data_IF_351743326222
#
_entry.id   IF_351743326222
#
_cell.length_a   1.000
_cell.length_b   1.000
_cell.length_c   1.000
_cell.angle_alpha   90.00
_cell.angle_beta   90.00
_cell.angle_gamma   90.00
#
_symmetry.space_group_name_H-M   'P 1'
#
loop_
_entity.id
_entity.type
_entity.pdbx_description
1 polymer ?
#
# COMPACT_ATOMS: atom_id res chain seq x y z
N UNK A 1 3.81 5.80 68.78
CA UNK A 1 2.97 6.67 68.38
C UNK A 1 3.25 7.49 67.94
N UNK A 2 3.45 8.75 66.53
CA UNK A 2 2.90 8.44 65.57
C UNK A 2 4.81 8.60 64.35
N UNK A 3 4.07 8.24 63.25
CA UNK A 3 5.42 7.18 62.10
C UNK A 3 6.09 8.32 61.28
N UNK A 4 6.69 7.47 60.89
CA UNK A 4 7.76 8.15 59.65
C UNK A 4 8.24 9.00 58.81
N UNK A 5 8.95 9.77 58.73
CA UNK A 5 9.37 11.03 57.46
C UNK A 5 9.66 10.34 56.78
N UNK A 6 9.13 10.34 55.39
CA UNK A 6 9.52 9.72 53.81
C UNK A 6 8.53 10.62 53.29
N UNK A 7 9.54 11.99 52.51
CA UNK A 7 8.80 12.72 51.34
C UNK A 7 9.55 12.85 50.45
N UNK A 8 9.79 12.22 49.13
CA UNK A 8 10.49 11.79 48.39
C UNK A 8 10.83 13.02 47.26
N UNK A 9 11.96 13.20 46.75
CA UNK A 9 12.49 14.30 45.67
C UNK A 9 11.50 14.07 44.64
N UNK A 10 10.95 15.18 43.90
CA UNK A 10 10.46 15.21 42.69
C UNK A 10 11.00 16.08 41.88
N UNK A 11 11.63 15.66 40.39
CA UNK A 11 12.45 16.90 40.10
C UNK A 11 11.74 17.64 39.26
N UNK A 12 12.23 18.81 38.97
CA UNK A 12 12.09 19.91 37.80
C UNK A 12 12.32 19.26 36.72
N UNK A 13 11.30 19.46 35.90
CA UNK A 13 10.97 19.41 34.31
C UNK A 13 9.92 20.94 33.46
N UNK A 14 10.74 21.51 32.70
CA UNK A 14 9.86 22.48 32.07
C UNK A 14 8.77 22.23 31.01
N UNK A 15 8.25 22.21 30.80
CA UNK A 15 7.30 22.09 29.69
C UNK A 15 7.11 23.53 28.71
N UNK A 16 7.89 23.56 27.71
CA UNK A 16 8.09 24.22 26.35
C UNK A 16 7.08 24.00 25.52
N UNK A 17 5.69 25.07 25.97
CA UNK A 17 4.73 25.19 24.12
C UNK A 17 5.32 25.66 23.63
N UNK A 18 5.10 25.31 22.22
CA UNK A 18 5.41 25.64 21.34
C UNK A 18 4.07 25.98 20.61
N UNK A 19 3.83 27.27 20.15
CA UNK A 19 2.99 27.67 19.72
C UNK A 19 3.28 27.65 18.29
N UNK A 20 2.24 26.83 17.62
CA UNK A 20 2.41 26.77 15.89
C UNK A 20 1.21 27.83 15.13
N UNK A 21 1.58 28.91 14.89
CA UNK A 21 0.85 29.93 14.36
C UNK A 21 0.11 29.74 12.95
N UNK A 22 -1.10 29.25 12.55
CA UNK A 22 -1.59 29.58 11.37
C UNK A 22 -2.54 30.77 10.98
N UNK A 23 -1.51 30.89 9.71
CA UNK A 23 -1.96 32.30 9.40
C UNK A 23 -3.12 31.94 8.28
N UNK A 24 -4.31 32.91 9.31
CA UNK A 24 -5.94 32.51 8.18
C UNK A 24 -5.64 33.35 7.16
N UNK A 25 -6.03 33.08 5.91
CA UNK A 25 -5.64 33.69 4.84
C UNK A 25 -7.46 33.93 4.79
N UNK A 26 -7.89 35.57 4.86
CA UNK A 26 -9.20 36.12 4.28
C UNK A 26 -9.00 36.71 2.58
N UNK A 27 -9.37 36.39 1.94
CA UNK A 27 -9.83 36.92 0.87
C UNK A 27 -10.53 37.93 0.60
N UNK A 28 -9.34 38.83 0.42
CA UNK A 28 -10.57 40.11 0.17
C UNK A 28 -10.15 40.11 -1.78
N UNK A 29 -11.52 40.91 -2.23
CA UNK A 29 -11.27 41.08 -3.91
C UNK A 29 -11.22 42.28 -3.54
N UNK A 30 -10.31 42.49 -4.59
CA UNK A 30 -10.08 44.41 -5.05
C UNK A 30 -9.88 43.88 -6.15
N UNK A 31 -10.35 44.67 -7.05
CA UNK A 31 -10.17 44.88 -8.54
C UNK A 31 -9.53 45.84 -8.60
N UNK A 32 -8.37 45.58 -9.68
CA UNK A 32 -7.70 46.72 -10.96
C UNK A 32 -6.44 47.05 -10.94
N UNK A 33 -5.30 46.38 -11.88
CA UNK A 33 -4.81 46.55 -13.13
C UNK A 33 -3.30 47.40 -12.57
N UNK A 34 -2.32 46.79 -12.84
CA UNK A 34 -1.48 47.13 -13.87
C UNK A 34 -0.72 46.20 -14.36
N UNK A 35 -0.29 46.73 -16.06
CA UNK A 35 0.54 45.87 -16.46
C UNK A 35 2.17 45.85 -16.15
N UNK A 36 2.80 44.39 -15.84
CA UNK A 36 4.40 44.84 -16.64
C UNK A 36 4.65 43.20 -16.52
N UNK A 37 4.73 43.34 -17.99
CA UNK A 37 5.28 41.66 -18.83
C UNK A 37 6.78 41.18 -18.15
N UNK A 38 7.06 40.09 -18.05
CA UNK A 38 8.49 39.42 -17.50
C UNK A 38 8.34 37.93 -17.63
N UNK A 39 9.00 37.82 -19.02
CA UNK A 39 9.81 36.44 -19.17
C UNK A 39 9.87 35.50 -18.36
N UNK A 40 8.69 34.38 -18.66
CA UNK A 40 8.80 32.95 -17.78
C UNK A 40 9.97 32.24 -17.98
N UNK A 41 10.73 31.76 -17.10
CA UNK A 41 11.76 30.94 -16.73
C UNK A 41 11.24 29.33 -17.08
N UNK A 42 10.84 28.61 -18.26
CA UNK A 42 9.79 27.57 -18.05
C UNK A 42 10.70 26.44 -16.78
N UNK A 43 9.96 26.83 -15.86
CA UNK A 43 10.38 25.50 -14.91
C UNK A 43 9.92 24.70 -14.87
N UNK A 44 10.65 23.37 -16.14
CA UNK A 44 10.62 22.00 -15.79
C UNK A 44 9.96 21.43 -14.38
N UNK A 45 8.74 21.44 -14.14
CA UNK A 45 8.05 20.49 -13.94
C UNK A 45 8.32 18.93 -13.82
N UNK A 46 9.20 18.31 -13.20
CA UNK A 46 9.91 17.41 -13.36
C UNK A 46 8.82 16.67 -12.61
N UNK A 47 7.49 16.17 -13.40
CA UNK A 47 6.26 15.53 -12.93
C UNK A 47 7.03 14.44 -12.42
N UNK A 48 6.59 13.91 -11.04
CA UNK A 48 6.97 12.55 -10.27
C UNK A 48 6.71 11.52 -11.18
N UNK A 49 7.39 10.79 -11.94
CA UNK A 49 7.21 9.78 -12.97
C UNK A 49 6.08 8.65 -12.17
N UNK A 50 5.03 8.97 -12.62
CA UNK A 50 3.46 8.28 -12.33
C UNK A 50 3.78 6.99 -13.36
N UNK A 51 3.76 5.86 -12.88
CA UNK A 51 3.80 4.61 -13.77
C UNK A 51 2.06 5.02 -14.39
N UNK A 52 2.41 5.55 -15.72
CA UNK A 52 1.07 5.47 -16.31
C UNK A 52 0.74 4.16 -17.30
N UNK A 53 -0.05 3.30 -16.73
CA UNK A 53 -0.10 2.47 -18.03
C UNK A 53 -1.22 2.52 -18.61
N UNK A 54 -1.39 2.46 -19.92
CA UNK A 54 -2.61 2.20 -21.07
C UNK A 54 -3.64 1.50 -20.47
N UNK A 55 -5.05 1.49 -20.23
CA UNK A 55 -6.07 0.51 -20.19
C UNK A 55 -5.67 -0.44 -21.04
N UNK A 56 -5.04 -0.47 -22.11
CA UNK A 56 -4.70 -2.45 -22.65
C UNK A 56 -3.95 -3.17 -22.05
N UNK A 57 -2.50 -1.92 -21.27
CA UNK A 57 -1.60 -2.75 -20.29
C UNK A 57 -2.30 -3.03 -18.57
N UNK A 58 -3.39 -2.23 -18.58
CA UNK A 58 -4.13 -2.66 -17.13
C UNK A 58 -4.89 -3.82 -17.52
N UNK A 59 -5.63 -3.91 -18.53
CA UNK A 59 -6.08 -4.87 -19.01
C UNK A 59 -5.85 -6.34 -18.90
N UNK A 60 -4.36 -6.37 -19.45
CA UNK A 60 -3.12 -7.44 -19.51
C UNK A 60 -3.23 -7.92 -18.36
N UNK A 61 -2.54 -7.21 -17.64
CA UNK A 61 -2.10 -7.09 -16.06
C UNK A 61 -3.12 -8.30 -15.25
N UNK A 62 -4.21 -7.04 -14.99
CA UNK A 62 -5.69 -7.80 -14.78
C UNK A 62 -5.98 -9.32 -14.95
N UNK A 63 -6.32 -9.49 -16.54
CA UNK A 63 -6.19 -10.69 -16.99
C UNK A 63 -5.18 -11.49 -16.59
N UNK A 64 -3.70 -11.17 -16.48
CA UNK A 64 -3.01 -12.27 -15.80
C UNK A 64 -2.98 -12.54 -14.28
N UNK A 65 -3.32 -11.90 -13.53
CA UNK A 65 -3.83 -11.44 -12.10
C UNK A 65 -4.58 -12.20 -11.89
N UNK A 66 -5.78 -12.35 -12.47
CA UNK A 66 -6.89 -13.17 -12.28
C UNK A 66 -6.88 -14.33 -12.98
N UNK A 67 -5.46 -14.78 -13.71
CA UNK A 67 -5.33 -16.42 -13.69
C UNK A 67 -4.82 -16.90 -13.05
N UNK A 68 -4.06 -16.58 -11.76
CA UNK A 68 -2.99 -16.48 -11.15
C UNK A 68 -3.93 -16.80 -9.43
N UNK A 69 -5.51 -15.92 -9.56
CA UNK A 69 -6.11 -15.75 -8.35
C UNK A 69 -7.60 -15.93 -8.90
N UNK A 70 -8.62 -17.17 -9.32
CA UNK A 70 -9.66 -17.03 -10.20
C UNK A 70 -10.49 -17.20 -8.91
N UNK A 71 -10.43 -16.93 -7.76
CA UNK A 71 -11.60 -16.28 -6.83
C UNK A 71 -11.76 -15.11 -7.14
N UNK A 72 -10.81 -14.45 -7.65
CA UNK A 72 -11.22 -12.63 -7.26
C UNK A 72 -11.60 -12.06 -8.40
N UNK A 73 -11.93 -11.39 -8.52
CA UNK A 73 -12.85 -10.64 -9.97
C UNK A 73 -11.97 -9.79 -10.75
N UNK A 74 -12.08 -9.84 -11.85
CA UNK A 74 -11.53 -9.12 -12.74
C UNK A 74 -11.27 -7.30 -12.73
N UNK A 75 -12.74 -6.95 -12.26
CA UNK A 75 -12.66 -5.54 -11.55
C UNK A 75 -12.33 -4.96 -10.46
N UNK A 76 -12.22 -5.92 -9.52
CA UNK A 76 -11.27 -5.77 -8.16
C UNK A 76 -10.43 -5.50 -8.47
N UNK A 77 -9.91 -6.83 -9.25
CA UNK A 77 -7.84 -6.40 -9.73
C UNK A 77 -7.90 -4.98 -10.26
N UNK A 78 -8.99 -4.73 -11.29
CA UNK A 78 -8.30 -3.28 -12.03
C UNK A 78 -8.71 -1.92 -11.38
N UNK A 79 -9.51 -2.62 -10.06
CA UNK A 79 -9.37 -1.00 -9.14
C UNK A 79 -8.42 -1.11 -8.76
N UNK A 80 -7.40 -2.34 -7.44
CA UNK A 80 -6.69 -2.30 -6.94
C UNK A 80 -5.22 -2.47 -7.97
N UNK A 81 -4.93 -2.26 -9.11
CA UNK A 81 -4.11 -1.58 -10.36
C UNK A 81 -4.61 -0.35 -10.30
N UNK A 82 -5.28 0.16 -10.51
CA UNK A 82 -5.65 1.69 -10.52
C UNK A 82 -4.87 2.54 -9.18
N UNK A 83 -5.36 1.64 -7.88
CA UNK A 83 -4.87 2.49 -6.68
C UNK A 83 -3.52 2.38 -6.77
N UNK A 84 -3.45 0.83 -6.80
CA UNK A 84 -1.64 0.67 -6.59
C UNK A 84 -0.55 2.39 -7.58
N UNK A 85 -1.51 2.12 -8.72
CA UNK A 85 -0.39 3.50 -9.60
C UNK A 85 -0.47 5.01 -9.10
N UNK A 86 -1.25 4.91 -8.10
CA UNK A 86 -1.96 6.44 -7.48
C UNK A 86 -0.88 6.79 -6.08
N UNK A 87 -0.15 5.19 -5.89
CA UNK A 87 0.13 5.09 -4.24
C UNK A 87 -0.45 4.73 -3.56
N UNK A 88 -1.98 4.51 -3.36
CA UNK A 88 -2.92 3.98 -2.63
C UNK A 88 -2.94 2.78 -2.44
N UNK A 89 -2.83 1.80 -1.24
CA UNK A 89 -2.76 0.72 -1.22
C UNK A 89 -3.49 0.20 -0.25
N UNK A 90 -4.79 0.54 0.01
CA UNK A 90 -5.91 0.47 0.67
C UNK A 90 -6.79 -1.06 0.03
N UNK A 91 -7.04 -1.48 0.66
CA UNK A 91 -8.00 -2.45 -0.11
C UNK A 91 -9.61 -2.57 0.34
N UNK A 92 -10.39 -2.39 -0.30
CA UNK A 92 -11.82 -2.51 -0.23
C UNK A 92 -12.17 -3.97 -0.35
N UNK A 93 -12.99 -4.05 0.60
CA UNK A 93 -13.63 -5.79 0.44
C UNK A 93 -14.92 -5.61 -0.57
N UNK A 94 -14.65 -6.76 -0.91
CA UNK A 94 -16.01 -6.83 -2.20
C UNK A 94 -17.02 -6.63 -1.42
N UNK A 95 -17.77 -5.27 -1.64
CA UNK A 95 -19.20 -4.88 -1.17
C UNK A 95 -20.74 -5.03 -2.30
N UNK A 96 -20.96 -6.47 -2.27
CA UNK A 96 -22.27 -6.01 -3.40
C UNK A 96 -23.79 -4.90 -2.21
N UNK A 97 -23.90 -4.33 -3.41
CA UNK A 97 -24.61 -3.39 -2.46
C UNK A 97 -25.94 -4.25 -1.79
N UNK A 98 -26.69 -2.95 -1.33
CA UNK A 98 -27.51 -3.63 0.21
C UNK A 98 -27.59 -4.72 0.98
N UNK A 99 -26.82 -4.96 1.37
CA UNK A 99 -26.59 -5.38 2.99
C UNK A 99 -25.37 -5.42 4.32
N UNK A 100 -25.34 -3.67 3.98
CA UNK A 100 -23.74 -3.37 4.74
C UNK A 100 -24.02 -2.84 6.41
N UNK A 101 -25.04 -3.30 6.90
CA UNK A 101 -25.53 -2.61 8.09
C UNK A 101 -25.48 -3.88 9.34
N UNK A 102 -25.05 -4.82 9.37
CA UNK A 102 -25.57 -6.29 10.09
C UNK A 102 -24.91 -7.40 10.32
N UNK A 103 -23.45 -7.13 9.55
CA UNK A 103 -22.78 -8.40 9.72
C UNK A 103 -21.46 -7.76 9.94
N UNK A 104 -20.76 -8.26 11.19
CA UNK A 104 -19.57 -7.68 11.68
C UNK A 104 -18.21 -7.84 11.33
N UNK A 105 -17.75 -6.86 12.06
CA UNK A 105 -16.12 -6.58 11.94
C UNK A 105 -15.11 -8.07 11.71
N UNK A 106 -15.47 -9.16 10.95
CA UNK A 106 -15.16 -10.28 10.73
C UNK A 106 -14.71 -10.54 9.06
N UNK A 107 -14.96 -9.07 8.28
CA UNK A 107 -15.58 -9.07 7.16
C UNK A 107 -14.01 -8.69 6.78
N UNK A 108 -12.77 -8.96 6.86
CA UNK A 108 -11.46 -8.82 6.14
C UNK A 108 -11.18 -8.85 5.29
N UNK A 109 -10.14 -8.90 4.44
CA UNK A 109 -9.67 -8.56 3.06
C UNK A 109 -9.51 -10.55 2.93
N UNK A 110 -9.80 -11.84 2.25
CA UNK A 110 -9.71 -12.49 1.47
C UNK A 110 -8.16 -12.86 1.40
N UNK A 111 -7.72 -13.74 1.79
CA UNK A 111 -5.81 -14.58 1.65
C UNK A 111 -6.04 -14.76 0.01
N UNK A 112 -6.57 -14.80 -0.72
CA UNK A 112 -6.76 -14.61 -2.14
C UNK A 112 -6.82 -12.88 -2.75
N UNK A 113 -7.87 -12.37 -2.22
CA UNK A 113 -7.71 -10.99 -2.21
C UNK A 113 -6.18 -10.30 -2.36
N UNK A 114 -6.01 -10.37 -1.18
CA UNK A 114 -4.20 -9.81 -0.26
C UNK A 114 -3.35 -10.56 -1.76
N UNK A 115 -3.64 -12.22 -1.56
CA UNK A 115 -2.82 -12.61 -2.75
C UNK A 115 -2.24 -11.95 -4.12
N UNK A 116 -3.69 -11.46 -4.62
CA UNK A 116 -3.93 -10.50 -5.93
C UNK A 116 -3.34 -9.65 -5.74
N UNK A 117 -3.32 -8.66 -4.73
CA UNK A 117 -3.05 -7.57 -4.20
C UNK A 117 -1.47 -7.31 -4.52
N UNK A 118 -0.92 -8.09 -3.58
CA UNK A 118 0.24 -8.40 -3.27
C UNK A 118 0.94 -8.97 -4.46
N UNK A 119 0.57 -9.83 -5.78
CA UNK A 119 1.27 -9.94 -7.00
C UNK A 119 1.05 -8.60 -8.01
N UNK A 120 -0.02 -8.25 -8.25
CA UNK A 120 -0.35 -6.95 -8.61
C UNK A 120 1.00 -5.73 -8.28
N UNK A 121 1.12 -5.81 -7.31
CA UNK A 121 2.63 -4.56 -6.39
C UNK A 121 3.83 -5.24 -6.64
N UNK A 122 3.85 -6.51 -6.70
CA UNK A 122 5.25 -6.83 -7.34
C UNK A 122 5.51 -6.74 -8.72
N UNK A 123 4.51 -7.41 -9.23
CA UNK A 123 4.45 -6.97 -11.06
C UNK A 123 4.72 -5.83 -11.58
N UNK A 124 3.62 -4.23 -10.82
CA UNK A 124 4.36 -3.05 -11.07
C UNK A 124 5.49 -2.47 -10.35
N UNK A 125 5.86 -3.24 -9.70
CA UNK A 125 7.43 -2.83 -8.95
C UNK A 125 8.53 -3.20 -10.12
N UNK A 126 8.09 -4.60 -10.48
CA UNK A 126 9.11 -5.24 -11.68
C UNK A 126 8.71 -4.55 -12.84
N UNK A 127 7.97 -3.44 -13.08
CA UNK A 127 7.50 -2.70 -14.39
C UNK A 127 7.12 -3.21 -15.65
N UNK A 128 6.21 -4.33 -14.97
CA UNK A 128 5.26 -5.31 -15.84
C UNK A 128 3.92 -4.95 -15.84
N UNK A 129 3.32 -4.64 -16.92
CA UNK A 129 2.05 -4.58 -17.64
C UNK A 129 1.57 -5.44 -18.67
N UNK A 130 2.31 -6.29 -19.25
CA UNK A 130 2.44 -7.36 -20.78
C UNK A 130 2.70 -8.99 -20.01
N UNK A 131 3.58 -8.94 -19.55
CA UNK A 131 4.45 -9.85 -19.49
C UNK A 131 4.12 -11.04 -17.29
N UNK A 132 4.36 -12.57 -18.01
CA UNK A 132 4.51 -12.95 -16.64
C UNK A 132 4.08 -12.51 -15.38
N UNK A 133 4.39 -12.52 -14.41
CA UNK A 133 5.36 -12.15 -13.09
C UNK A 133 6.19 -13.49 -13.10
N UNK A 134 6.12 -14.24 -13.25
CA UNK A 134 7.37 -15.26 -13.29
C UNK A 134 8.19 -15.30 -13.98
N UNK A 135 8.02 -14.53 -15.77
CA UNK A 135 8.89 -13.84 -16.55
C UNK A 135 9.39 -12.51 -16.16
N UNK A 136 8.56 -11.89 -15.36
CA UNK A 136 9.37 -10.39 -14.94
C UNK A 136 10.47 -10.96 -13.95
N UNK A 137 10.35 -11.95 -12.77
CA UNK A 137 10.98 -12.26 -11.62
C UNK A 137 12.68 -12.72 -12.24
N UNK A 138 12.09 -13.56 -13.41
CA UNK A 138 13.29 -14.30 -14.32
C UNK A 138 14.07 -12.87 -14.54
N UNK A 139 13.81 -11.99 -15.92
CA UNK A 139 14.06 -11.28 -16.59
C UNK A 139 14.65 -10.18 -15.40
N UNK A 140 14.23 -9.74 -14.78
CA UNK A 140 14.46 -8.64 -13.81
C UNK A 140 15.61 -9.09 -12.93
N UNK A 141 15.93 -10.26 -12.31
CA UNK A 141 16.53 -10.99 -11.71
C UNK A 141 16.60 -10.87 -10.37
N UNK A 142 16.75 -11.73 -9.16
CA UNK A 142 16.78 -12.21 -7.89
C UNK A 142 16.95 -10.72 -6.72
N UNK A 143 17.82 -10.19 -7.11
CA UNK A 143 17.76 -8.26 -6.52
C UNK A 143 16.20 -7.86 -6.63
N UNK A 144 16.69 -7.14 -7.78
CA UNK A 144 14.60 -6.66 -8.12
C UNK A 144 13.73 -7.93 -7.69
N UNK A 145 13.79 -8.76 -7.51
CA UNK A 145 12.34 -9.44 -7.43
C UNK A 145 12.51 -9.55 -5.93
N UNK A 146 13.33 -9.65 -4.92
CA UNK A 146 13.63 -9.73 -3.88
C UNK A 146 13.35 -8.01 -3.17
N UNK A 147 13.33 -7.26 -3.88
CA UNK A 147 12.98 -5.45 -3.28
C UNK A 147 11.59 -5.79 -3.51
N UNK A 148 10.82 -6.00 -4.85
CA UNK A 148 9.93 -5.86 -5.16
C UNK A 148 8.77 -6.26 -4.01
N UNK A 149 9.26 -7.78 -3.83
CA UNK A 149 8.31 -8.43 -2.82
C UNK A 149 8.41 -7.80 -1.45
N UNK A 150 9.60 -7.50 -1.17
CA UNK A 150 9.83 -7.01 0.79
C UNK A 150 9.04 -5.07 0.00
N UNK A 151 8.83 -4.94 -0.74
CA UNK A 151 8.02 -3.83 -0.96
C UNK A 151 6.74 -3.83 -0.60
N UNK A 152 6.42 -4.89 -1.47
CA UNK A 152 4.69 -5.26 -1.41
C UNK A 152 4.73 -5.84 0.25
N UNK A 153 5.12 -6.67 0.49
CA UNK A 153 4.99 -6.69 2.04
C UNK A 153 4.91 -5.26 3.52
N UNK A 154 5.96 -4.36 2.72
CA UNK A 154 5.57 -3.45 3.93
C UNK A 154 4.24 -2.55 3.26
N UNK A 155 4.11 -2.46 1.97
CA UNK A 155 2.67 -1.42 2.10
C UNK A 155 1.53 -2.32 2.37
N UNK A 156 1.14 -3.89 2.59
CA UNK A 156 0.01 -4.21 2.90
C UNK A 156 0.01 -4.83 4.19
N UNK A 157 1.81 -5.48 4.31
CA UNK A 157 1.69 -6.44 5.88
C UNK A 157 2.73 -5.28 6.84
N UNK A 158 2.74 -4.27 6.58
CA UNK A 158 3.56 -3.63 7.31
C UNK A 158 4.34 -3.89 8.17
N UNK A 159 5.09 -3.96 9.35
CA UNK A 159 6.09 -4.39 9.99
C UNK A 159 6.77 -5.53 9.78
N UNK A 160 5.85 -6.08 9.07
CA UNK A 160 5.90 -7.85 8.76
C UNK A 160 7.93 -8.40 8.07
N UNK A 161 8.62 -8.66 9.18
CA UNK A 161 10.14 -8.77 8.61
C UNK A 161 10.21 -10.52 7.88
N UNK A 162 10.10 -10.52 6.98
CA UNK A 162 10.31 -11.73 5.93
C UNK A 162 11.70 -12.04 5.67
N UNK A 163 12.45 -13.54 6.60
CA UNK A 163 13.45 -13.77 6.53
C UNK A 163 13.89 -14.18 4.49
N UNK A 164 14.85 -14.60 4.32
CA UNK A 164 15.89 -15.07 3.30
C UNK A 164 15.19 -15.69 2.50
N UNK A 165 15.66 -16.89 3.20
CA UNK A 165 14.67 -17.79 2.67
C UNK A 165 13.51 -17.80 2.04
N UNK A 166 12.63 -17.17 3.20
CA UNK A 166 11.08 -17.57 2.56
C UNK A 166 10.96 -16.38 0.94
N UNK A 167 12.03 -15.19 1.35
CA UNK A 167 11.96 -14.56 -0.04
C UNK A 167 12.33 -15.38 -1.65
N UNK A 168 12.99 -16.08 -1.33
CA UNK A 168 14.04 -16.77 -2.51
C UNK A 168 12.71 -17.65 -2.74
N UNK A 169 12.02 -18.50 -1.79
CA UNK A 169 11.14 -19.25 -1.85
C UNK A 169 10.19 -18.95 -2.71
N UNK A 170 9.54 -17.45 -2.52
CA UNK A 170 8.48 -17.11 -3.06
C UNK A 170 9.03 -16.44 -4.31
N UNK A 171 9.90 -16.02 -4.98
CA UNK A 171 9.94 -15.41 -6.06
C UNK A 171 10.23 -16.97 -7.14
N UNK A 172 10.23 -17.82 -6.59
CA UNK A 172 10.32 -18.91 -7.62
C UNK A 172 9.00 -19.84 -7.76
N UNK A 173 8.10 -19.18 -7.34
CA UNK A 173 6.37 -19.57 -7.33
C UNK A 173 5.92 -18.27 -8.80
N UNK A 174 4.90 -18.99 -9.26
CA UNK A 174 4.22 -18.46 -10.19
C UNK A 174 3.59 -16.90 -9.52
N UNK A 175 2.95 -17.23 -8.40
CA UNK A 175 2.33 -16.52 -7.38
C UNK A 175 2.82 -15.85 -6.19
N UNK A 176 4.01 -15.18 -5.77
CA UNK A 176 4.73 -15.08 -4.86
C UNK A 176 3.67 -14.18 -3.73
N UNK A 177 2.88 -13.40 -4.19
CA UNK A 177 1.69 -13.22 -3.20
C UNK A 177 0.82 -13.72 -2.70
N UNK A 178 0.31 -14.97 -3.22
CA UNK A 178 -0.96 -15.83 -2.12
C UNK A 178 0.09 -16.79 -1.51
N UNK A 179 1.50 -17.20 -1.74
CA UNK A 179 2.54 -17.60 -0.73
C UNK A 179 2.68 -16.56 0.61
N UNK A 180 2.64 -15.32 0.41
CA UNK A 180 3.03 -14.65 1.40
C UNK A 180 2.03 -13.98 2.27
N UNK A 181 0.29 -14.50 1.27
CA UNK A 181 -0.73 -14.08 2.03
C UNK A 181 -1.03 -15.05 3.03
N UNK A 182 -1.08 -16.43 2.48
CA UNK A 182 -0.94 -17.69 3.36
C UNK A 182 -0.17 -17.26 4.80
N UNK A 183 1.06 -17.42 4.69
CA UNK A 183 1.73 -17.44 5.35
C UNK A 183 1.56 -16.04 6.77
N UNK A 184 1.35 -15.10 6.17
CA UNK A 184 0.79 -14.19 7.01
C UNK A 184 -0.43 -14.56 7.60
N UNK A 185 -1.62 -15.30 7.04
CA UNK A 185 -2.63 -15.51 7.76
C UNK A 185 -2.46 -16.55 8.75
N UNK A 186 -1.39 -17.82 8.36
CA UNK A 186 -0.73 -18.83 9.26
C UNK A 186 -0.48 -18.12 10.32
N UNK A 187 -0.16 -16.72 10.70
CA UNK A 187 0.97 -16.57 12.06
C UNK A 187 0.14 -15.06 12.17
N UNK A 188 -0.75 -14.66 11.71
CA UNK A 188 -1.92 -13.85 12.06
C UNK A 188 -2.64 -13.63 13.66
N UNK A 189 -3.49 -12.84 13.79
CA UNK A 189 -4.10 -12.90 15.03
C UNK A 189 -5.29 -14.01 15.44
N UNK A 190 -5.25 -13.90 14.29
CA UNK A 190 -6.69 -15.70 14.45
C UNK A 190 -6.54 -16.59 12.70
N UNK A 191 -5.51 -17.17 13.08
CA UNK A 191 -4.63 -17.95 12.18
C UNK A 191 -5.39 -18.77 11.40
N UNK A 192 -5.63 -19.58 10.33
CA UNK A 192 -5.71 -20.09 9.01
C UNK A 192 -7.14 -19.53 9.18
N UNK A 193 -7.62 -18.91 9.00
CA UNK A 193 -9.13 -18.55 8.85
C UNK A 193 -9.47 -17.82 7.49
N UNK A 194 -8.50 -18.08 6.30
CA UNK A 194 -8.55 -17.61 5.09
C UNK A 194 -8.93 -16.07 4.95
N UNK A 195 -8.78 -15.10 6.19
CA UNK A 195 -8.68 -13.89 5.89
C UNK A 195 -7.26 -13.36 6.83
N UNK A 196 -7.15 -12.13 6.04
CA UNK A 196 -6.37 -11.29 7.12
C UNK A 196 -6.90 -10.73 8.00
N UNK A 197 -5.52 -10.97 8.88
CA UNK A 197 -5.98 -10.45 10.11
C UNK A 197 -4.74 -9.47 10.64
N UNK A 198 -4.88 -8.10 11.58
CA UNK A 198 -3.71 -7.48 11.86
C UNK A 198 -3.13 -7.27 13.21
#
# INVERSE_FOLDING_TARGET
MNQKLKIVSLSFAIMLLGASIFPNITTVYATENEQQTQEYTEVEIVEPTSLSLTEVEINSLANEIQALHPSVSKEWIIEVIYKQLQGDYSLQTEYTSSQAQTRSSWQGITVDQMGAALDTDIALALGGSTATLANLIKVKGKHAAKSAIRSAIAKYLGSWVVNDVVLEFAMNLLSPGTYLAQLWDENDAVPNNGRINF
#
